data_IF_129054586342
#
_entry.id   IF_129054586342
#
_cell.length_a   1.000
_cell.length_b   1.000
_cell.length_c   1.000
_cell.angle_alpha   90.00
_cell.angle_beta   90.00
_cell.angle_gamma   90.00
#
_symmetry.space_group_name_H-M   'P 1'
#
loop_
_entity.id
_entity.type
_entity.pdbx_description
1 polymer ?
#
# COMPACT_ATOMS: atom_id res chain seq x y z
N UNK A 1 5.65 -12.98 -23.56
CA UNK A 1 5.45 -12.34 -22.27
C UNK A 1 3.30 -12.90 -21.81
N UNK A 2 3.71 -13.59 -20.96
CA UNK A 2 2.43 -14.49 -20.68
C UNK A 2 2.27 -13.19 -19.60
N UNK A 3 0.50 -13.66 -19.20
CA UNK A 3 0.01 -12.34 -18.43
C UNK A 3 -0.78 -13.07 -17.19
N UNK A 4 -0.19 -13.22 -15.93
CA UNK A 4 -0.76 -13.61 -14.57
C UNK A 4 -1.81 -12.12 -14.04
N UNK A 5 -2.75 -13.08 -13.23
CA UNK A 5 -3.39 -12.18 -12.29
C UNK A 5 -2.80 -12.93 -10.84
N UNK A 6 -3.14 -12.82 -9.71
CA UNK A 6 -2.05 -13.03 -8.46
C UNK A 6 -2.99 -12.24 -7.39
N UNK A 7 -3.85 -13.13 -6.86
CA UNK A 7 -4.25 -12.68 -5.28
C UNK A 7 -3.78 -13.10 -4.24
N UNK A 8 -3.20 -11.52 -3.59
CA UNK A 8 -2.67 -11.69 -2.15
C UNK A 8 -3.36 -11.51 -0.49
N UNK A 9 -3.19 -11.95 -0.77
CA UNK A 9 -3.67 -11.79 1.01
C UNK A 9 -4.26 -10.45 1.77
N UNK A 10 -5.23 -10.30 2.27
CA UNK A 10 -5.24 -8.74 2.65
C UNK A 10 -4.71 -8.68 3.70
N UNK A 11 -3.76 -9.40 4.84
CA UNK A 11 -3.04 -8.86 5.92
C UNK A 11 -1.52 -8.39 5.01
N UNK A 12 -1.43 -9.31 3.85
CA UNK A 12 0.10 -8.82 2.79
C UNK A 12 -0.38 -7.27 2.18
N UNK A 13 -1.76 -7.52 2.00
CA UNK A 13 -2.11 -5.89 1.24
C UNK A 13 -1.93 -4.92 1.73
N UNK A 14 -2.87 -4.93 3.46
CA UNK A 14 -2.52 -4.39 3.90
C UNK A 14 -0.80 -3.37 4.56
N UNK A 15 -0.07 -4.52 4.99
CA UNK A 15 1.74 -4.64 4.94
C UNK A 15 2.13 -3.70 4.02
N UNK A 16 1.42 -4.09 2.45
CA UNK A 16 1.69 -2.88 1.41
C UNK A 16 1.27 -1.73 1.56
N UNK A 17 0.59 -1.40 2.02
CA UNK A 17 0.07 0.35 2.00
C UNK A 17 0.58 0.81 3.20
N UNK A 18 0.83 -0.03 3.94
CA UNK A 18 1.93 1.06 5.30
C UNK A 18 3.13 0.92 4.64
N UNK A 19 4.16 -0.12 4.49
CA UNK A 19 5.47 0.11 3.71
C UNK A 19 5.61 0.13 2.74
N UNK A 20 6.55 1.44 2.29
CA UNK A 20 7.27 1.16 1.24
C UNK A 20 7.64 0.00 0.19
N UNK A 21 7.57 -0.96 0.06
CA UNK A 21 8.35 -2.07 -0.61
C UNK A 21 8.27 -1.90 -2.48
N UNK A 22 9.47 -2.07 -2.23
CA UNK A 22 9.71 -2.02 -4.42
C UNK A 22 9.64 -3.11 -5.20
N UNK A 23 9.58 -4.19 -4.30
CA UNK A 23 9.25 -5.68 -4.67
C UNK A 23 8.28 -6.35 -3.81
N UNK A 24 7.34 -7.30 -4.16
CA UNK A 24 6.21 -8.33 -3.37
C UNK A 24 6.80 -9.68 -3.43
N UNK A 25 6.63 -10.71 -2.29
CA UNK A 25 6.92 -11.89 -2.78
C UNK A 25 5.59 -12.93 -2.78
N UNK A 26 5.23 -13.46 -3.34
CA UNK A 26 3.63 -14.01 -3.38
C UNK A 26 4.19 -15.61 -3.42
N UNK A 27 3.58 -16.19 -2.37
CA UNK A 27 3.76 -17.95 -2.26
C UNK A 27 2.83 -18.99 -2.65
N UNK A 28 4.17 -20.01 -3.22
CA UNK A 28 3.47 -20.69 -4.26
C UNK A 28 2.92 -20.54 -5.73
N UNK A 29 3.77 -19.48 -6.33
CA UNK A 29 3.73 -19.06 -7.78
C UNK A 29 3.13 -20.07 -8.65
N UNK A 30 2.84 -20.30 -9.95
CA UNK A 30 2.92 -21.12 -10.99
C UNK A 30 4.07 -21.37 -11.33
N UNK A 31 4.81 -22.70 -11.44
CA UNK A 31 6.08 -23.28 -11.75
C UNK A 31 6.23 -23.01 -13.27
N UNK A 32 4.84 -22.39 -14.20
CA UNK A 32 5.48 -21.48 -15.75
C UNK A 32 5.37 -20.58 -16.13
N UNK A 33 5.19 -19.09 -14.69
CA UNK A 33 5.31 -17.78 -14.88
C UNK A 33 6.75 -17.47 -14.81
N UNK A 34 7.37 -16.48 -15.70
CA UNK A 34 8.28 -16.92 -16.03
C UNK A 34 9.25 -15.11 -15.77
N UNK A 35 10.70 -14.88 -15.69
CA UNK A 35 11.00 -13.72 -15.73
C UNK A 35 10.74 -12.61 -16.95
N UNK A 36 10.03 -11.88 -16.35
CA UNK A 36 9.43 -10.35 -17.92
C UNK A 36 8.13 -10.56 -17.61
N UNK A 37 7.37 -11.59 -17.75
CA UNK A 37 6.03 -11.40 -17.32
C UNK A 37 5.56 -11.05 -16.83
N UNK A 38 3.94 -9.92 -16.57
CA UNK A 38 3.39 -9.45 -16.29
C UNK A 38 2.68 -9.46 -15.04
N UNK A 39 2.01 -9.01 -14.23
CA UNK A 39 1.10 -9.49 -13.46
C UNK A 39 0.34 -8.72 -12.46
N UNK A 40 -0.72 -8.88 -12.38
CA UNK A 40 -1.95 -8.13 -12.04
C UNK A 40 -1.97 -8.83 -10.86
N UNK A 41 -1.46 -7.49 -9.61
CA UNK A 41 -1.90 -7.92 -8.25
C UNK A 41 -3.18 -7.65 -7.88
N UNK A 42 -3.78 -8.81 -7.39
CA UNK A 42 -5.81 -8.49 -6.56
C UNK A 42 -5.58 -8.87 -5.17
N UNK A 43 -6.52 -8.00 -4.62
CA UNK A 43 -6.71 -7.94 -3.27
C UNK A 43 -8.48 -7.80 -3.09
N UNK A 44 -9.28 -8.55 -2.31
CA UNK A 44 -10.53 -7.94 -2.25
C UNK A 44 -11.40 -7.81 -3.78
N UNK A 45 -11.23 -8.37 -4.18
CA UNK A 45 -11.86 -8.40 -5.47
C UNK A 45 -11.39 -6.91 -6.68
N UNK A 46 -10.44 -6.54 -6.11
CA UNK A 46 -9.72 -5.62 -6.45
C UNK A 46 -8.18 -5.79 -6.91
N UNK A 47 -7.99 -5.17 -8.42
CA UNK A 47 -7.20 -4.72 -9.10
C UNK A 47 -6.00 -3.65 -8.49
N UNK A 48 -5.05 -3.75 -7.35
CA UNK A 48 -4.39 -2.69 -6.41
C UNK A 48 -2.73 -2.66 -7.08
N UNK A 49 -2.44 -2.97 -8.30
CA UNK A 49 -1.27 -3.18 -8.73
C UNK A 49 -0.70 -3.76 -9.84
N UNK A 50 -0.21 -3.16 -11.14
CA UNK A 50 0.79 -3.39 -11.89
C UNK A 50 2.32 -4.17 -11.29
N UNK A 51 2.37 -5.62 -11.93
CA UNK A 51 3.74 -6.17 -11.41
C UNK A 51 4.25 -6.58 -12.38
N UNK A 52 6.04 -6.75 -12.38
CA UNK A 52 6.55 -7.96 -13.73
C UNK A 52 7.43 -8.87 -12.19
N UNK A 53 7.18 -10.17 -12.85
CA UNK A 53 7.88 -11.34 -12.51
C UNK A 53 9.72 -11.00 -12.66
N UNK A 54 10.44 -10.57 -11.62
CA UNK A 54 11.88 -10.68 -11.40
C UNK A 54 12.14 -12.33 -11.62
N UNK A 55 11.80 -12.93 -10.64
CA UNK A 55 12.43 -14.10 -10.08
C UNK A 55 11.42 -15.14 -9.89
N UNK A 56 12.06 -16.67 -9.60
CA UNK A 56 10.76 -17.68 -9.04
C UNK A 56 12.06 -18.02 -7.81
N UNK A 57 11.63 -17.87 -6.93
CA UNK A 57 12.85 -18.35 -5.56
C UNK A 57 11.87 -19.37 -4.66
N UNK A 58 12.37 -20.52 -5.22
CA UNK A 58 11.87 -21.96 -3.95
C UNK A 58 10.61 -22.17 -4.13
N UNK A 59 10.05 -21.73 -5.65
CA UNK A 59 8.17 -21.51 -5.43
C UNK A 59 7.43 -20.34 -5.05
N UNK A 60 7.92 -19.43 -4.98
CA UNK A 60 7.49 -18.22 -4.16
C UNK A 60 7.79 -17.05 -6.15
N UNK A 61 7.13 -16.37 -5.97
CA UNK A 61 7.10 -14.80 -6.90
C UNK A 61 7.72 -14.04 -6.32
N UNK A 62 8.61 -13.40 -7.26
CA UNK A 62 9.03 -12.07 -6.40
C UNK A 62 9.01 -11.15 -8.28
N UNK A 63 8.09 -10.38 -7.12
CA UNK A 63 7.60 -9.28 -8.19
C UNK A 63 7.68 -7.91 -8.03
N UNK A 64 8.36 -6.97 -8.92
CA UNK A 64 8.38 -6.01 -8.83
C UNK A 64 7.45 -4.85 -9.19
N UNK A 65 7.86 -3.70 -8.63
CA UNK A 65 5.99 -3.15 -8.96
C UNK A 65 5.81 -2.56 -10.07
N UNK A 66 5.51 -2.41 -11.00
CA UNK A 66 5.34 -1.60 -12.29
C UNK A 66 4.52 0.07 -12.12
N UNK A 67 3.27 0.05 -11.61
CA UNK A 67 2.19 0.58 -10.79
C UNK A 67 1.70 0.42 -9.66
N UNK A 68 1.35 1.26 -8.55
CA UNK A 68 0.72 0.87 -7.78
C UNK A 68 -0.42 1.57 -7.54
N UNK A 69 -1.60 1.16 -7.12
CA UNK A 69 -3.48 1.50 -6.85
C UNK A 69 -3.46 1.38 -5.71
N UNK A 70 -2.99 1.43 -4.85
CA UNK A 70 -3.23 0.99 -3.11
C UNK A 70 -4.67 1.71 -2.68
N UNK A 71 -4.42 2.96 -3.33
CA UNK A 71 -5.23 4.19 -2.18
C UNK A 71 -6.34 3.93 -3.30
N UNK A 72 -6.01 4.35 -4.61
CA UNK A 72 -7.63 4.37 -5.74
C UNK A 72 -7.90 2.70 -6.42
N UNK A 73 -7.94 1.82 -5.84
CA UNK A 73 -8.19 0.21 -6.51
C UNK A 73 -8.78 0.18 -7.58
N UNK A 74 -9.03 -0.45 -8.41
CA UNK A 74 -9.87 -0.79 -9.71
C UNK A 74 -10.49 -2.07 -9.06
N UNK A 75 -11.63 -2.26 -9.28
CA UNK A 75 -12.62 -3.18 -9.04
C UNK A 75 -11.97 -4.74 -10.65
N UNK A 76 -11.70 -5.60 -10.17
CA UNK A 76 -11.41 -6.92 -10.55
C UNK A 76 -12.33 -7.49 -11.52
N UNK A 77 -13.05 -7.07 -12.01
CA UNK A 77 -14.48 -7.42 -12.61
C UNK A 77 -13.97 -8.31 -13.88
N UNK A 78 -14.67 -9.54 -14.12
CA UNK A 78 -14.22 -10.64 -15.27
C UNK A 78 -12.92 -11.63 -14.93
N UNK A 79 -11.89 -11.02 -13.78
CA UNK A 79 -11.09 -12.30 -12.96
C UNK A 79 -11.71 -13.53 -12.86
N UNK A 80 -12.16 -14.57 -13.78
CA UNK A 80 -12.74 -15.84 -13.39
C UNK A 80 -11.55 -16.37 -12.64
N UNK A 81 -11.06 -16.72 -11.36
CA UNK A 81 -10.29 -17.90 -11.02
C UNK A 81 -10.61 -17.47 -9.52
N UNK A 82 -10.03 -18.85 -8.87
CA UNK A 82 -10.14 -19.17 -7.82
C UNK A 82 -9.16 -18.85 -6.96
N UNK A 83 -7.66 -19.67 -7.80
CA UNK A 83 -6.31 -20.24 -7.74
C UNK A 83 -6.23 -18.87 -7.17
N UNK A 84 -4.91 -18.90 -6.52
CA UNK A 84 -3.92 -17.65 -5.47
C UNK A 84 -3.55 -16.94 -7.29
N UNK A 85 -3.30 -18.15 -8.01
CA UNK A 85 -2.46 -17.50 -9.61
C UNK A 85 -3.11 -18.18 -10.27
N UNK A 86 -3.39 -17.45 -11.86
CA UNK A 86 -4.29 -17.71 -12.73
C UNK A 86 -3.23 -17.39 -14.23
N UNK A 87 -3.67 -17.43 -14.99
CA UNK A 87 -3.04 -17.11 -16.29
C UNK A 87 -4.75 -16.38 -17.32
N UNK A 88 -4.13 -15.09 -17.46
CA UNK A 88 -5.12 -14.54 -18.62
C UNK A 88 -4.99 -14.05 -19.74
N UNK A 89 -6.18 -13.73 -20.40
CA UNK A 89 -5.77 -13.45 -21.94
C UNK A 89 -5.41 -12.03 -22.02
N UNK A 90 -4.56 -12.05 -22.87
CA UNK A 90 -4.20 -10.38 -23.01
C UNK A 90 -4.83 -9.27 -23.18
N UNK A 91 -5.79 -9.83 -23.76
CA UNK A 91 -7.27 -8.57 -23.93
C UNK A 91 -7.96 -8.12 -22.38
N UNK A 92 -7.96 -9.00 -21.84
CA UNK A 92 -8.61 -8.83 -20.07
C UNK A 92 -7.42 -7.77 -19.30
N UNK A 93 -6.14 -8.83 -19.98
CA UNK A 93 -5.06 -7.86 -18.67
C UNK A 93 -4.83 -6.51 -19.21
N UNK A 94 -4.88 -6.44 -20.65
CA UNK A 94 -4.62 -4.52 -20.69
C UNK A 94 -5.80 -3.78 -20.76
N UNK A 95 -7.07 -4.47 -20.52
CA UNK A 95 -8.36 -3.59 -19.80
C UNK A 95 -7.99 -3.07 -18.64
N UNK A 96 -8.01 -4.39 -17.61
CA UNK A 96 -7.52 -3.86 -16.48
C UNK A 96 -6.53 -2.75 -15.92
N UNK A 97 -5.16 -3.31 -16.87
CA UNK A 97 -3.61 -2.75 -17.06
C UNK A 97 -3.92 -1.25 -16.93
N UNK A 98 -4.55 -0.93 -17.95
CA UNK A 98 -5.20 0.48 -18.29
C UNK A 98 -6.04 1.09 -17.49
N UNK A 99 -6.73 0.77 -16.71
CA UNK A 99 -7.69 1.34 -15.42
C UNK A 99 -7.39 1.58 -14.93
N UNK A 100 -5.86 1.31 -13.87
CA UNK A 100 -4.94 1.61 -12.94
C UNK A 100 -4.27 2.92 -13.32
N UNK A 101 -4.27 3.29 -14.51
CA UNK A 101 -3.95 4.58 -14.72
C UNK A 101 -2.55 4.85 -15.41
N UNK A 102 -2.13 6.06 -15.64
CA UNK A 102 -0.29 6.52 -15.24
C UNK A 102 -0.14 6.37 -14.24
N UNK A 103 1.50 6.47 -13.91
CA UNK A 103 2.06 6.28 -12.33
C UNK A 103 1.75 8.05 -12.45
N UNK A 104 1.41 8.50 -11.34
CA UNK A 104 1.15 10.14 -10.47
C UNK A 104 3.06 10.26 -10.90
N UNK A 105 3.15 12.19 -10.91
CA UNK A 105 4.64 12.20 -10.54
C UNK A 105 4.62 12.57 -9.45
N UNK A 106 5.96 12.42 -9.11
CA UNK A 106 6.11 12.47 -7.59
C UNK A 106 6.50 13.62 -7.48
N UNK A 107 5.44 14.28 -6.07
CA UNK A 107 5.79 15.24 -5.47
C UNK A 107 6.32 15.57 -3.64
N UNK A 108 7.25 16.80 -3.77
CA UNK A 108 7.73 16.60 -2.60
C UNK A 108 6.56 17.09 -1.00
N UNK A 109 6.79 16.00 0.03
CA UNK A 109 5.99 15.95 0.94
C UNK A 109 7.14 16.43 2.01
N UNK A 110 6.51 17.35 2.99
CA UNK A 110 7.08 17.48 4.29
C UNK A 110 5.97 16.29 5.15
N UNK A 111 6.90 15.32 5.75
CA UNK A 111 6.27 14.58 6.93
C UNK A 111 7.05 14.44 8.04
N UNK A 112 5.85 14.56 9.62
CA UNK A 112 6.22 14.68 10.87
C UNK A 112 5.96 14.13 11.75
N UNK A 113 6.25 13.56 12.94
CA UNK A 113 5.58 13.15 13.88
C UNK A 113 5.59 13.50 15.02
N UNK A 114 4.88 13.95 15.43
CA UNK A 114 4.51 14.99 16.97
C UNK A 114 4.19 14.53 17.78
N UNK A 115 4.81 14.00 18.76
CA UNK A 115 4.76 13.67 20.20
C UNK A 115 5.33 14.56 21.53
N UNK A 116 3.83 14.59 22.27
CA UNK A 116 4.32 15.60 23.41
C UNK A 116 5.14 14.30 23.84
N UNK A 117 6.26 14.55 24.46
CA UNK A 117 7.23 14.31 25.31
C UNK A 117 7.80 15.05 26.88
N UNK A 118 7.75 14.46 27.89
CA UNK A 118 8.27 15.30 29.36
C UNK A 118 9.41 14.86 29.65
N UNK A 119 10.63 15.29 29.56
CA UNK A 119 12.20 14.91 29.65
C UNK A 119 13.02 15.97 30.55
N UNK A 120 13.97 15.98 31.30
CA UNK A 120 14.56 16.38 32.23
C UNK A 120 15.69 17.38 31.00
N UNK A 121 15.99 16.96 29.71
CA UNK A 121 16.55 17.33 28.91
C UNK A 121 16.26 17.29 27.68
N UNK A 122 16.73 18.35 26.83
CA UNK A 122 16.37 17.90 25.28
C UNK A 122 16.77 16.63 24.66
N UNK A 123 18.36 16.22 25.05
CA UNK A 123 18.78 15.02 24.82
C UNK A 123 18.48 13.72 25.21
N UNK A 124 17.20 14.10 26.67
CA UNK A 124 16.38 13.22 26.81
C UNK A 124 15.07 12.75 26.13
N UNK A 125 14.64 13.84 25.97
CA UNK A 125 13.49 14.06 24.83
C UNK A 125 14.31 13.57 23.76
N UNK A 126 14.65 13.06 22.91
CA UNK A 126 15.06 12.43 22.00
C UNK A 126 15.04 11.23 22.13
N UNK A 127 15.98 10.46 22.92
CA UNK A 127 15.93 9.58 23.48
C UNK A 127 14.69 8.85 23.84
N UNK A 128 13.82 9.03 23.92
CA UNK A 128 12.55 8.93 24.46
C UNK A 128 11.66 9.06 23.44
N UNK A 129 11.91 9.57 22.43
CA UNK A 129 11.05 9.89 21.49
C UNK A 129 11.24 8.94 20.07
N UNK A 130 12.59 8.25 20.39
CA UNK A 130 12.86 6.89 19.51
C UNK A 130 12.42 5.77 19.79
N UNK A 131 12.64 5.75 21.45
CA UNK A 131 12.37 5.03 22.10
C UNK A 131 10.50 4.62 21.47
N UNK A 132 9.91 5.59 21.91
CA UNK A 132 8.03 5.36 21.44
C UNK A 132 7.92 5.46 19.76
N UNK A 133 8.84 5.43 18.61
CA UNK A 133 8.94 5.26 17.39
C UNK A 133 8.74 4.15 17.41
N UNK A 134 9.97 3.44 18.18
CA UNK A 134 10.17 2.15 17.76
C UNK A 134 9.42 0.96 19.07
N UNK A 135 8.79 1.14 20.07
CA UNK A 135 7.63 0.77 20.43
C UNK A 135 6.34 0.92 20.06
N UNK A 136 5.73 1.70 19.22
CA UNK A 136 4.53 2.44 18.97
C UNK A 136 4.22 1.98 17.24
N UNK A 137 5.40 2.72 16.48
CA UNK A 137 5.32 1.93 14.87
C UNK A 137 4.21 3.02 14.33
N UNK A 138 3.95 2.49 13.18
CA UNK A 138 2.76 3.38 12.45
C UNK A 138 1.34 2.63 12.39
N UNK A 139 1.43 1.85 13.47
CA UNK A 139 0.35 1.63 13.96
C UNK A 139 -0.66 2.47 14.71
N UNK A 140 0.06 3.26 15.34
CA UNK A 140 -0.67 3.71 16.88
C UNK A 140 -0.37 5.47 16.35
N UNK A 141 1.24 5.41 16.08
CA UNK A 141 1.57 7.02 15.76
C UNK A 141 0.80 7.62 14.61
N UNK A 142 0.28 8.91 14.71
CA UNK A 142 -0.08 9.83 13.74
C UNK A 142 1.08 10.58 12.94
N UNK A 143 1.07 10.40 11.94
CA UNK A 143 2.00 11.28 11.02
C UNK A 143 1.29 12.64 9.94
N UNK A 144 1.84 13.74 10.24
CA UNK A 144 1.28 14.89 9.63
C UNK A 144 1.52 14.93 8.36
N UNK A 145 1.20 14.79 7.18
CA UNK A 145 1.89 15.11 6.30
C UNK A 145 1.37 16.43 5.32
N UNK A 146 2.21 17.40 4.82
CA UNK A 146 1.40 18.79 3.66
C UNK A 146 2.57 18.56 2.47
N UNK A 147 2.14 19.06 1.35
CA UNK A 147 2.72 19.69 0.56
C UNK A 147 4.28 20.22 0.51
N UNK A 148 4.91 20.31 0.05
CA UNK A 148 6.16 21.60 0.34
C UNK A 148 6.16 22.98 -0.07
N UNK A 149 5.75 23.87 0.48
CA UNK A 149 5.50 25.47 0.33
C UNK A 149 4.08 25.23 0.60
N UNK A 150 3.62 24.58 0.65
CA UNK A 150 2.28 24.47 1.87
C UNK A 150 1.85 23.83 3.26
N UNK A 151 2.82 24.43 3.94
CA UNK A 151 2.39 24.13 5.44
C UNK A 151 1.60 24.00 6.40
N UNK A 152 0.34 24.95 5.20
CA UNK A 152 -0.52 25.10 6.26
C UNK A 152 -2.10 23.81 6.18
N UNK A 153 -1.56 23.16 4.50
CA UNK A 153 -2.32 21.88 4.38
C UNK A 153 -2.07 21.16 5.46
N UNK A 154 -1.50 20.83 6.40
CA UNK A 154 -1.70 20.23 7.07
C UNK A 154 -2.70 18.65 7.39
N UNK A 155 -2.13 17.59 7.06
CA UNK A 155 -3.22 16.35 7.35
C UNK A 155 -2.86 15.30 8.00
N UNK A 156 -3.61 14.40 8.79
CA UNK A 156 -3.21 13.63 9.87
C UNK A 156 -3.55 12.40 9.00
N UNK A 157 -2.36 11.44 8.78
CA UNK A 157 -2.25 10.08 8.46
C UNK A 157 -2.34 9.11 9.73
N UNK A 158 -2.93 8.06 9.77
CA UNK A 158 -3.06 7.02 10.78
C UNK A 158 -2.98 5.86 9.84
N UNK A 159 -2.31 4.62 9.50
CA UNK A 159 -2.11 3.40 8.62
C UNK A 159 -2.15 3.88 7.36
N UNK A 160 -1.87 4.95 6.99
CA UNK A 160 -1.62 5.22 5.55
C UNK A 160 -2.76 5.89 5.28
N UNK A 161 -4.29 5.79 5.89
CA UNK A 161 -5.55 6.79 5.76
C UNK A 161 -5.48 7.84 6.32
N UNK A 162 -6.28 8.77 5.67
CA UNK A 162 -6.50 10.12 6.39
C UNK A 162 -7.25 10.16 7.08
N UNK A 163 -6.78 10.60 8.77
CA UNK A 163 -7.51 10.48 10.11
C UNK A 163 -8.24 12.03 10.39
N UNK A 164 -8.90 12.31 10.65
CA UNK A 164 -9.62 13.01 11.22
C UNK A 164 -9.11 13.11 12.98
N UNK A 165 -8.41 14.00 13.24
CA UNK A 165 -8.14 14.21 14.80
C UNK A 165 -8.90 15.26 15.78
N UNK A 166 -10.01 16.08 15.38
CA UNK A 166 -10.83 16.97 15.74
C UNK A 166 -11.95 15.93 16.88
N UNK A 167 -11.93 15.81 17.74
CA UNK A 167 -12.65 15.20 18.84
C UNK A 167 -13.78 15.91 18.68
N UNK A 168 -14.09 16.79 18.45
CA UNK A 168 -15.87 17.30 18.17
C UNK A 168 -16.71 16.34 17.06
N UNK A 169 -15.73 16.10 15.90
CA UNK A 169 -16.18 15.23 14.33
C UNK A 169 -16.36 13.81 14.76
N UNK A 170 -15.76 13.34 16.28
CA UNK A 170 -16.00 12.02 16.06
C UNK A 170 -17.65 11.37 16.52
N UNK A 171 -18.43 12.37 16.72
CA UNK A 171 -19.62 12.09 17.08
C UNK A 171 -20.83 12.09 16.20
N UNK A 172 -20.54 12.07 15.24
CA UNK A 172 -21.77 12.71 14.20
C UNK A 172 -22.03 11.03 13.14
N UNK A 173 -21.19 9.77 13.54
CA UNK A 173 -22.12 8.59 12.77
C UNK A 173 -22.36 7.56 13.25
N UNK A 174 -23.40 7.88 14.50
CA UNK A 174 -23.59 6.67 15.09
C UNK A 174 -25.22 6.56 15.34
N UNK A 175 -25.93 7.68 14.47
CA UNK A 175 -27.52 7.65 14.43
C UNK A 175 -28.06 7.72 12.92
N UNK A 176 -28.05 6.83 12.68
CA UNK A 176 -28.99 6.42 11.62
C UNK A 176 -29.29 4.97 11.27
N UNK A 177 -30.59 4.13 11.97
CA UNK A 177 -31.30 3.28 11.87
C UNK A 177 -32.81 3.68 11.41
#
# INVERSE_FOLDING_TARGET
MAQWSVIIPDEQWATERLFQHDVVTVASGPTEASAGDEVLLVAEERVVALARVEKTDGGDLVLGYLRRAFDEPVPADDLAGDGTVTAIGEELFRRLAGRLGAQADKKAWLVSVAMPIEATSPAEAVRQFWSHIAELGPQELPTYVWPSGDELAMQAFVLGAEANQDPEEEDEEEDKD
#
